data_IF_629392790878
#
_entry.id   IF_629392790878
#
_cell.length_a   1.000
_cell.length_b   1.000
_cell.length_c   1.000
_cell.angle_alpha   90.00
_cell.angle_beta   90.00
_cell.angle_gamma   90.00
#
_symmetry.space_group_name_H-M   'P 1'
#
loop_
_entity.id
_entity.type
_entity.pdbx_description
1 polymer ?
#
# COMPACT_ATOMS: atom_id res chain seq x y z
N UNK A 1 55.13 11.24 77.60
CA UNK A 1 53.56 12.09 77.63
C UNK A 1 53.45 11.61 76.58
N UNK A 2 52.04 10.92 76.61
CA UNK A 2 51.37 10.32 75.25
C UNK A 2 49.67 11.60 75.49
N UNK A 3 49.84 12.04 74.31
CA UNK A 3 48.46 13.54 74.38
C UNK A 3 47.10 12.17 73.73
N UNK A 4 45.76 12.41 74.49
CA UNK A 4 44.98 11.47 74.33
C UNK A 4 44.39 11.86 72.81
N UNK A 5 44.42 10.90 71.86
CA UNK A 5 43.40 10.61 70.72
C UNK A 5 42.38 10.98 70.79
N UNK A 6 42.19 12.34 70.35
CA UNK A 6 41.14 12.80 69.92
C UNK A 6 39.82 11.66 68.95
N UNK A 7 39.36 10.63 69.75
CA UNK A 7 38.07 9.96 68.51
C UNK A 7 37.40 11.49 68.02
N UNK A 8 37.57 11.52 66.40
CA UNK A 8 37.11 12.32 65.60
C UNK A 8 36.03 11.61 65.17
N UNK A 9 35.19 11.65 65.80
CA UNK A 9 33.51 10.48 65.37
C UNK A 9 32.72 11.60 64.49
N UNK A 10 32.38 11.35 63.05
CA UNK A 10 31.94 12.22 62.54
C UNK A 10 30.46 12.17 62.77
N UNK A 11 29.92 13.55 63.20
CA UNK A 11 28.43 13.64 63.74
C UNK A 11 27.30 12.61 63.08
N UNK A 12 26.73 12.00 63.78
CA UNK A 12 25.43 10.75 62.48
C UNK A 12 24.50 12.20 62.04
N UNK A 13 24.30 13.47 61.77
CA UNK A 13 23.66 14.33 60.90
C UNK A 13 24.40 14.40 59.77
N UNK A 14 25.82 14.36 60.15
CA UNK A 14 26.46 14.95 58.43
C UNK A 14 26.64 13.74 57.80
N UNK A 15 26.74 12.64 58.28
CA UNK A 15 26.71 11.15 57.75
C UNK A 15 24.90 11.05 56.87
N UNK A 16 24.41 11.27 57.40
CA UNK A 16 22.92 11.20 56.42
C UNK A 16 22.77 12.76 56.06
N UNK A 17 23.32 13.82 55.74
CA UNK A 17 23.34 14.45 54.96
C UNK A 17 24.20 14.29 53.87
N UNK A 18 25.65 13.44 54.03
CA UNK A 18 26.52 12.96 52.74
C UNK A 18 25.69 11.97 52.17
N UNK A 19 24.82 10.56 52.58
CA UNK A 19 24.12 9.75 51.74
C UNK A 19 22.69 10.25 51.38
N UNK A 20 22.33 11.62 51.73
CA UNK A 20 20.90 12.18 51.20
C UNK A 20 21.52 13.07 49.81
N UNK A 21 23.08 13.92 49.91
CA UNK A 21 23.46 14.29 48.97
C UNK A 21 23.58 13.39 47.34
N UNK A 22 24.55 11.86 47.67
CA UNK A 22 24.60 11.34 46.99
C UNK A 22 23.49 10.31 46.47
N UNK A 23 22.58 10.04 47.12
CA UNK A 23 20.94 9.86 46.87
C UNK A 23 20.76 10.66 45.58
N UNK A 24 20.98 12.20 46.05
CA UNK A 24 20.23 13.15 44.20
C UNK A 24 21.48 12.79 43.50
N UNK A 25 22.24 12.78 43.76
CA UNK A 25 23.33 12.83 42.42
C UNK A 25 22.68 11.56 41.63
N UNK A 26 22.28 10.32 42.28
CA UNK A 26 22.19 9.66 41.51
C UNK A 26 20.85 10.02 40.52
N UNK A 27 20.04 10.62 40.69
CA UNK A 27 19.07 11.07 39.97
C UNK A 27 18.92 11.39 38.68
N UNK A 28 19.35 12.23 38.62
CA UNK A 28 20.01 12.80 36.83
C UNK A 28 20.77 11.68 36.07
N UNK A 29 21.39 10.75 36.34
CA UNK A 29 22.14 9.45 35.38
C UNK A 29 21.20 8.56 35.78
N UNK A 30 20.23 8.12 36.22
CA UNK A 30 18.97 7.22 36.30
C UNK A 30 17.60 7.55 35.33
N UNK A 31 17.78 9.09 35.17
CA UNK A 31 17.06 10.04 34.40
C UNK A 31 17.47 9.56 32.74
N UNK A 32 18.83 10.47 33.22
CA UNK A 32 19.81 10.02 31.41
C UNK A 32 19.48 8.34 31.12
N UNK A 33 19.64 7.23 31.84
CA UNK A 33 19.66 5.62 31.83
C UNK A 33 18.06 5.41 31.23
N UNK A 34 17.10 6.06 31.87
CA UNK A 34 15.66 5.31 31.89
C UNK A 34 15.49 6.12 30.15
N UNK A 35 15.82 7.75 29.91
CA UNK A 35 15.43 8.18 28.53
C UNK A 35 16.13 7.60 27.20
N UNK A 36 17.63 7.15 27.44
CA UNK A 36 18.04 6.18 26.99
C UNK A 36 17.52 5.12 26.27
N UNK A 37 16.94 4.02 27.65
CA UNK A 37 16.56 2.76 27.69
C UNK A 37 14.98 2.80 27.61
N UNK A 38 14.39 3.45 27.91
CA UNK A 38 13.03 3.77 27.48
C UNK A 38 12.26 4.19 26.10
N UNK A 39 11.43 3.34 25.42
CA UNK A 39 10.68 3.93 24.40
C UNK A 39 9.78 4.92 25.09
N UNK A 40 9.42 6.08 24.29
CA UNK A 40 8.14 7.18 25.02
C UNK A 40 6.51 6.75 23.78
N UNK A 41 5.71 6.57 24.39
CA UNK A 41 4.35 7.23 23.18
C UNK A 41 4.23 8.59 23.08
N UNK A 42 4.95 9.78 23.93
CA UNK A 42 4.49 11.25 23.70
C UNK A 42 5.38 11.29 22.49
N UNK A 43 5.53 12.53 21.73
CA UNK A 43 5.49 13.28 20.31
C UNK A 43 7.33 13.53 21.40
N UNK A 44 8.14 13.85 20.65
CA UNK A 44 9.63 13.88 21.40
C UNK A 44 9.54 15.21 21.54
N UNK A 45 10.43 15.94 22.64
CA UNK A 45 10.49 17.14 22.98
C UNK A 45 11.36 18.32 21.80
N UNK A 46 10.82 18.87 20.96
CA UNK A 46 11.08 19.64 20.32
C UNK A 46 11.06 21.03 20.47
N UNK A 47 12.56 21.21 21.22
CA UNK A 47 13.25 22.86 21.88
C UNK A 47 13.07 23.80 20.56
N UNK A 48 13.12 24.00 19.33
CA UNK A 48 13.10 25.21 18.18
C UNK A 48 11.68 24.51 17.25
N UNK A 49 10.69 25.22 17.16
CA UNK A 49 9.75 25.02 16.47
C UNK A 49 9.72 25.81 15.25
N UNK A 50 10.30 27.00 15.17
CA UNK A 50 10.46 28.54 14.21
C UNK A 50 10.13 27.59 12.59
N UNK A 51 10.80 26.78 12.07
CA UNK A 51 10.37 26.81 10.57
C UNK A 51 10.35 25.15 10.27
N UNK A 52 9.96 24.34 11.43
CA UNK A 52 9.38 22.95 11.23
C UNK A 52 7.93 23.31 11.38
N UNK A 53 7.23 23.92 11.69
CA UNK A 53 5.70 24.84 11.97
C UNK A 53 5.77 26.18 11.40
N UNK A 54 5.37 25.85 9.98
CA UNK A 54 5.30 26.99 9.43
C UNK A 54 3.94 27.59 9.24
N UNK A 55 3.75 29.13 8.86
CA UNK A 55 2.60 29.71 8.72
C UNK A 55 2.01 29.28 7.38
N UNK A 56 1.76 28.11 6.66
CA UNK A 56 1.47 27.98 5.03
C UNK A 56 1.24 26.54 5.53
N UNK A 57 -0.08 26.43 5.11
CA UNK A 57 -1.06 25.07 4.89
C UNK A 57 -0.23 23.82 3.67
N UNK A 58 0.46 22.87 3.80
CA UNK A 58 0.89 21.85 3.20
C UNK A 58 -0.75 21.31 2.18
N UNK A 59 -0.27 20.41 1.59
CA UNK A 59 -0.84 19.30 0.85
C UNK A 59 -1.87 18.70 2.37
N UNK A 60 -2.65 17.71 2.74
CA UNK A 60 -3.08 16.58 3.46
C UNK A 60 -3.09 16.98 5.01
N UNK A 61 -2.68 18.74 5.40
CA UNK A 61 -3.10 19.22 6.64
C UNK A 61 -3.86 19.73 6.93
N UNK A 62 -4.58 19.98 8.11
CA UNK A 62 -5.67 20.82 8.66
C UNK A 62 -5.77 21.52 9.13
N UNK A 63 -6.80 22.64 8.43
CA UNK A 63 -6.62 24.19 8.31
C UNK A 63 -8.17 24.94 8.95
N UNK A 64 -8.08 25.22 10.02
CA UNK A 64 -9.34 25.20 10.90
C UNK A 64 -10.28 26.61 10.22
N UNK A 65 -9.62 27.35 8.51
CA UNK A 65 -10.55 28.49 7.87
C UNK A 65 -11.64 27.62 7.67
N UNK A 66 -11.84 26.16 7.08
CA UNK A 66 -12.98 25.74 6.35
C UNK A 66 -13.68 25.06 7.36
N UNK A 67 -14.49 24.63 7.24
CA UNK A 67 -15.49 23.89 7.98
C UNK A 67 -15.17 22.22 7.75
N UNK A 68 -14.75 21.81 6.52
CA UNK A 68 -14.09 20.55 6.70
C UNK A 68 -12.91 19.97 7.62
N UNK A 69 -11.99 21.54 8.03
CA UNK A 69 -11.07 21.10 8.11
C UNK A 69 -9.91 20.76 7.37
N UNK A 70 -9.91 20.75 6.02
CA UNK A 70 -8.80 20.68 5.08
C UNK A 70 -8.56 21.54 3.92
N UNK A 71 -6.89 21.98 4.49
CA UNK A 71 -6.22 22.86 3.64
C UNK A 71 -6.35 21.96 2.03
N UNK A 72 -6.89 21.30 1.75
CA UNK A 72 -6.85 20.30 0.29
C UNK A 72 -8.24 21.11 -0.26
N UNK A 73 -8.85 22.11 -1.31
CA UNK A 73 -10.12 22.60 -1.80
C UNK A 73 -10.17 21.64 -2.96
N UNK A 74 -11.24 20.90 -2.71
CA UNK A 74 -11.71 20.49 -4.73
C UNK A 74 -11.86 21.46 -5.66
N UNK A 75 -11.82 21.05 -6.56
CA UNK A 75 -11.66 22.29 -7.73
C UNK A 75 -13.18 22.34 -7.95
N UNK A 76 -13.48 23.70 -8.16
CA UNK A 76 -14.83 23.99 -9.16
C UNK A 76 -14.73 22.80 -9.98
N UNK A 77 -16.26 22.39 -10.17
CA UNK A 77 -16.78 21.40 -11.36
C UNK A 77 -16.57 22.04 -12.78
N UNK A 78 -16.37 21.63 -13.83
CA UNK A 78 -16.31 21.75 -15.13
C UNK A 78 -14.71 22.42 -15.16
N UNK A 79 -14.05 22.60 -14.17
CA UNK A 79 -12.70 23.22 -14.19
C UNK A 79 -11.83 22.14 -15.55
N UNK A 80 -11.11 22.63 -16.37
CA UNK A 80 -9.55 21.86 -16.60
C UNK A 80 -8.62 22.42 -16.96
N UNK A 81 -7.60 22.14 -15.91
CA UNK A 81 -6.46 22.87 -15.95
C UNK A 81 -5.68 23.08 -17.07
N UNK A 82 -5.13 23.45 -17.27
CA UNK A 82 -3.76 24.28 -18.70
C UNK A 82 -3.37 22.63 -18.74
N UNK A 83 -3.08 22.33 -19.95
CA UNK A 83 -2.22 21.24 -20.51
C UNK A 83 -2.99 19.74 -19.66
N UNK A 84 -4.15 19.79 -19.59
CA UNK A 84 -5.04 18.40 -19.23
C UNK A 84 -6.17 18.51 -20.01
N UNK A 85 -6.44 19.41 -20.53
CA UNK A 85 -7.52 19.39 -21.97
C UNK A 85 -6.89 18.34 -22.49
N UNK A 86 -8.35 16.66 -22.58
CA UNK A 86 -7.96 15.69 -23.39
C UNK A 86 -9.01 15.74 -24.53
N UNK A 87 -8.37 15.89 -25.34
CA UNK A 87 -9.58 15.84 -26.66
C UNK A 87 -9.36 13.97 -27.21
N UNK A 88 -8.89 13.26 -26.90
CA UNK A 88 -8.65 11.95 -27.18
C UNK A 88 -9.54 10.91 -26.64
N UNK A 89 -10.84 10.96 -27.31
CA UNK A 89 -11.85 10.44 -26.14
C UNK A 89 -11.84 8.60 -26.09
N UNK A 90 -10.66 8.26 -26.82
CA UNK A 90 -10.58 6.96 -26.87
C UNK A 90 -9.45 6.28 -25.84
N UNK A 91 -8.21 7.21 -25.48
CA UNK A 91 -7.34 7.32 -24.79
C UNK A 91 -8.04 7.67 -23.07
N UNK A 92 -8.60 8.61 -23.10
CA UNK A 92 -9.19 9.18 -22.28
C UNK A 92 -10.57 8.28 -21.44
N UNK A 93 -11.12 8.28 -22.04
CA UNK A 93 -12.40 7.77 -21.40
C UNK A 93 -12.53 6.19 -22.11
N UNK A 94 -11.99 5.62 -23.04
CA UNK A 94 -12.15 4.20 -23.60
C UNK A 94 -13.04 4.45 -24.03
N UNK A 95 -13.76 5.18 -25.13
CA UNK A 95 -14.88 5.08 -26.04
C UNK A 95 -14.23 5.58 -27.48
N UNK A 96 -15.00 5.28 -28.57
CA UNK A 96 -14.91 5.70 -30.10
C UNK A 96 -16.13 5.92 -30.36
N UNK A 97 -16.79 7.35 -30.94
CA UNK A 97 -18.34 7.50 -31.26
C UNK A 97 -19.32 7.38 -30.34
N UNK A 98 -18.60 7.21 -28.80
CA UNK A 98 -19.79 7.16 -27.67
C UNK A 98 -19.76 5.86 -27.46
N UNK A 99 -18.99 4.70 -28.41
CA UNK A 99 -19.32 3.23 -28.12
C UNK A 99 -18.01 2.94 -27.48
N UNK A 100 -18.17 1.57 -26.71
CA UNK A 100 -17.08 0.88 -25.65
C UNK A 100 -15.99 0.19 -27.08
N UNK A 101 -14.46 0.94 -27.05
CA UNK A 101 -13.68 0.78 -27.57
C UNK A 101 -12.92 -0.76 -27.43
N UNK A 102 -13.11 -1.58 -28.72
CA UNK A 102 -12.55 -2.84 -28.96
C UNK A 102 -11.14 -3.15 -29.17
N UNK A 103 -10.43 -2.08 -29.32
CA UNK A 103 -9.13 -2.26 -29.62
C UNK A 103 -8.62 -1.11 -28.45
N UNK A 104 -6.85 -1.15 -28.53
CA UNK A 104 -6.13 -0.27 -27.98
C UNK A 104 -6.14 1.07 -28.79
N UNK A 105 -5.59 2.47 -28.31
CA UNK A 105 -5.46 3.96 -28.80
C UNK A 105 -4.33 3.37 -29.79
N UNK A 106 -3.80 3.88 -30.93
CA UNK A 106 -2.93 3.65 -31.86
C UNK A 106 -1.69 4.37 -30.95
N UNK A 107 -1.63 5.09 -29.65
CA UNK A 107 -0.34 5.86 -29.00
C UNK A 107 -0.51 4.72 -27.97
N UNK A 108 -1.02 3.88 -27.71
CA UNK A 108 -0.74 2.35 -26.91
C UNK A 108 -0.46 1.39 -27.47
N UNK A 109 0.76 1.22 -27.74
CA UNK A 109 1.74 0.02 -27.80
C UNK A 109 1.72 -0.85 -26.93
N UNK A 110 1.26 -2.10 -27.62
CA UNK A 110 1.25 -3.94 -26.60
C UNK A 110 2.48 -4.68 -26.63
N UNK A 111 3.24 -3.93 -26.15
CA UNK A 111 4.46 -4.72 -25.63
C UNK A 111 4.79 -5.67 -24.50
N UNK A 112 5.99 -5.52 -24.66
CA UNK A 112 6.57 -6.15 -23.30
C UNK A 112 6.81 -5.49 -21.65
N UNK A 113 6.81 -4.20 -22.20
CA UNK A 113 6.85 -3.30 -21.15
C UNK A 113 5.42 -2.84 -20.66
N UNK A 114 4.58 -2.68 -21.49
CA UNK A 114 3.45 -2.17 -20.96
C UNK A 114 2.73 -3.65 -20.16
N UNK A 115 2.95 -4.68 -20.73
CA UNK A 115 2.51 -5.67 -19.74
C UNK A 115 2.97 -6.23 -18.83
N UNK A 116 4.40 -5.92 -18.66
CA UNK A 116 5.11 -5.55 -17.37
C UNK A 116 4.45 -4.60 -16.13
N UNK A 117 4.23 -3.59 -17.02
CA UNK A 117 4.10 -2.49 -16.00
C UNK A 117 2.22 -2.57 -15.80
N UNK A 118 2.11 -3.23 -16.73
CA UNK A 118 0.32 -3.33 -16.33
C UNK A 118 0.22 -4.90 -14.89
N UNK A 119 0.91 -5.95 -15.08
CA UNK A 119 1.02 -6.71 -14.56
C UNK A 119 1.53 -5.75 -12.78
N UNK A 120 3.02 -4.93 -12.82
CA UNK A 120 3.32 -3.93 -11.58
C UNK A 120 2.44 -3.06 -10.73
N UNK A 121 0.91 -3.00 -11.74
CA UNK A 121 -0.40 -1.95 -11.39
C UNK A 121 -1.54 -2.98 -11.06
N UNK A 122 -1.48 -3.79 -12.06
CA UNK A 122 -2.47 -5.33 -10.82
C UNK A 122 -2.14 -5.94 -9.99
N UNK A 123 -0.36 -6.12 -9.50
CA UNK A 123 -0.28 -6.62 -8.52
C UNK A 123 -0.36 -5.87 -7.33
N UNK A 124 -0.45 -4.25 -7.00
CA UNK A 124 -0.58 -3.15 -6.18
C UNK A 124 -2.45 -3.30 -6.01
N UNK A 125 -3.04 -2.76 -6.95
CA UNK A 125 -4.12 -2.37 -7.15
C UNK A 125 -5.68 -3.36 -6.91
N UNK A 126 -5.42 -4.32 -7.68
CA UNK A 126 -5.99 -5.14 -8.57
C UNK A 126 -6.46 -6.77 -7.51
N UNK A 127 -4.83 -7.04 -7.28
CA UNK A 127 -4.46 -8.54 -6.46
C UNK A 127 -5.25 -8.63 -5.10
N UNK A 128 -5.63 -7.59 -4.52
CA UNK A 128 -6.03 -7.69 -3.18
C UNK A 128 -7.54 -8.66 -3.12
N UNK A 129 -8.30 -8.10 -4.08
CA UNK A 129 -9.54 -8.33 -4.49
C UNK A 129 -9.63 -9.69 -5.53
N UNK A 130 -9.12 -9.23 -6.54
CA UNK A 130 -8.95 -10.34 -7.76
C UNK A 130 -8.36 -11.62 -8.04
N UNK A 131 -7.31 -11.38 -7.32
CA UNK A 131 -6.34 -13.01 -6.98
C UNK A 131 -4.99 -12.60 -8.09
N UNK A 132 -4.42 -12.89 -7.96
CA UNK A 132 -3.06 -12.85 -8.88
C UNK A 132 -3.49 -13.93 -9.92
N UNK A 133 -4.42 -15.07 -10.12
CA UNK A 133 -4.95 -15.11 -11.43
C UNK A 133 -6.05 -14.63 -11.75
N UNK A 134 -6.77 -13.64 -10.92
CA UNK A 134 -7.99 -13.73 -11.62
C UNK A 134 -9.27 -14.23 -11.09
N UNK A 135 -9.00 -14.60 -10.39
CA UNK A 135 -10.55 -15.70 -10.22
C UNK A 135 -11.31 -14.95 -9.02
N UNK A 136 -11.07 -13.70 -8.89
CA UNK A 136 -11.89 -13.15 -7.63
C UNK A 136 -11.32 -13.98 -6.32
N UNK A 137 -10.60 -14.90 -5.92
CA UNK A 137 -10.08 -15.46 -4.98
C UNK A 137 -8.91 -14.22 -4.20
N UNK A 138 -9.02 -12.60 -4.43
CA UNK A 138 -7.99 -12.45 -3.89
C UNK A 138 -8.32 -12.71 -2.14
N UNK A 139 -7.19 -12.26 -1.40
CA UNK A 139 -7.44 -11.73 0.15
C UNK A 139 -8.63 -10.97 0.98
N UNK A 140 -8.98 -10.16 -0.08
CA UNK A 140 -10.33 -9.42 0.80
C UNK A 140 -11.67 -9.92 0.25
N UNK A 141 -11.60 -10.77 -0.79
CA UNK A 141 -12.59 -11.45 -0.98
C UNK A 141 -12.75 -13.24 -0.59
N UNK A 142 -11.82 -13.66 -0.22
CA UNK A 142 -11.74 -14.83 0.97
C UNK A 142 -12.07 -14.37 2.57
N UNK A 143 -11.64 -13.17 2.38
CA UNK A 143 -11.82 -12.43 3.81
C UNK A 143 -13.48 -12.48 4.01
N UNK A 144 -13.82 -11.55 3.18
CA UNK A 144 -15.32 -11.42 2.87
C UNK A 144 -15.95 -12.39 3.20
N UNK A 145 -15.97 -13.80 2.84
CA UNK A 145 -16.20 -14.71 2.10
C UNK A 145 -16.90 -15.71 3.94
N UNK A 146 -15.75 -15.54 4.89
CA UNK A 146 -16.38 -15.78 6.06
C UNK A 146 -16.61 -14.36 7.25
N UNK A 147 -16.92 -13.48 6.90
CA UNK A 147 -17.44 -12.35 6.92
C UNK A 147 -18.51 -12.35 7.74
N UNK A 148 -19.53 -11.79 8.49
CA UNK A 148 -21.29 -11.66 9.11
C UNK A 148 -21.43 -10.53 8.49
N UNK A 149 -20.73 -9.24 7.53
CA UNK A 149 -20.82 -8.47 7.04
C UNK A 149 -21.31 -8.89 5.94
N UNK A 150 -21.17 -10.27 4.99
CA UNK A 150 -22.07 -10.92 4.04
C UNK A 150 -20.49 -10.84 2.63
N UNK A 151 -20.44 -11.72 1.80
CA UNK A 151 -19.79 -12.06 1.23
C UNK A 151 -20.16 -11.00 -0.03
N UNK A 152 -18.82 -10.05 -0.08
CA UNK A 152 -18.19 -9.82 -1.14
C UNK A 152 -18.20 -10.61 -2.57
N UNK A 153 -18.65 -10.70 -3.47
CA UNK A 153 -18.80 -11.45 -4.51
C UNK A 153 -17.47 -11.04 -5.36
N UNK A 154 -16.30 -11.28 -5.68
CA UNK A 154 -15.60 -10.44 -6.66
C UNK A 154 -15.82 -11.75 -7.76
N UNK A 155 -15.81 -10.82 -9.20
CA UNK A 155 -15.79 -11.40 -10.72
C UNK A 155 -14.09 -12.16 -10.81
N UNK A 156 -14.51 -13.27 -10.95
CA UNK A 156 -13.74 -14.11 -11.69
C UNK A 156 -13.66 -12.80 -13.32
N UNK A 157 -12.42 -13.35 -13.72
CA UNK A 157 -12.23 -12.24 -14.39
C UNK A 157 -12.07 -13.29 -16.15
N UNK A 158 -11.80 -14.74 -15.66
CA UNK A 158 -12.31 -15.48 -17.18
C UNK A 158 -13.11 -15.89 -17.66
N UNK A 159 -14.34 -15.33 -16.52
CA UNK A 159 -15.49 -16.01 -16.78
C UNK A 159 -16.09 -15.72 -17.83
N UNK A 160 -17.33 -15.93 -18.83
CA UNK A 160 -17.87 -15.48 -19.90
C UNK A 160 -18.61 -14.29 -19.66
N UNK A 161 -18.56 -13.44 -18.29
CA UNK A 161 -19.25 -12.57 -18.02
C UNK A 161 -17.59 -11.27 -18.34
N UNK A 162 -16.97 -12.14 -17.92
CA UNK A 162 -15.57 -11.29 -17.62
C UNK A 162 -14.78 -11.04 -19.28
N UNK A 163 -14.90 -11.89 -19.82
CA UNK A 163 -15.03 -11.97 -21.19
C UNK A 163 -15.70 -11.15 -22.72
N UNK A 164 -16.90 -11.07 -21.96
CA UNK A 164 -17.62 -10.14 -22.58
C UNK A 164 -17.55 -8.53 -22.55
N UNK A 165 -16.81 -7.89 -21.56
CA UNK A 165 -16.34 -6.69 -21.56
C UNK A 165 -15.45 -6.40 -22.43
N UNK A 166 -16.07 -5.22 -23.32
CA UNK A 166 -14.89 -4.78 -24.03
C UNK A 166 -14.35 -4.12 -23.44
N UNK A 167 -12.68 -3.68 -24.22
CA UNK A 167 -10.85 -3.32 -23.72
C UNK A 167 -11.82 -1.98 -22.86
N UNK A 168 -11.85 -1.11 -24.16
CA UNK A 168 -12.60 -0.10 -23.41
C UNK A 168 -13.58 0.35 -22.35
N UNK A 169 -14.51 -0.81 -22.12
CA UNK A 169 -15.29 -1.34 -20.74
C UNK A 169 -14.31 -1.12 -19.71
N UNK A 170 -13.76 -2.46 -19.54
CA UNK A 170 -12.43 -2.72 -18.49
C UNK A 170 -11.78 -1.35 -18.40
N UNK A 171 -11.20 -0.50 -19.26
CA UNK A 171 -10.79 1.01 -18.75
C UNK A 171 -11.31 2.04 -18.09
N UNK A 172 -12.96 1.55 -18.19
CA UNK A 172 -13.62 2.97 -17.46
C UNK A 172 -13.77 1.86 -16.23
N UNK A 173 -14.23 0.78 -16.55
CA UNK A 173 -14.66 -0.04 -15.11
C UNK A 173 -13.47 0.67 -13.86
N UNK A 174 -12.00 0.37 -14.38
CA UNK A 174 -11.00 0.82 -13.52
C UNK A 174 -10.98 1.96 -13.05
N UNK A 175 -10.97 2.83 -13.63
CA UNK A 175 -11.62 4.42 -13.51
C UNK A 175 -12.77 4.80 -12.33
N UNK A 176 -13.67 4.52 -12.93
CA UNK A 176 -15.41 4.40 -12.37
C UNK A 176 -15.54 4.29 -11.66
N UNK A 177 -15.39 2.29 -11.46
CA UNK A 177 -15.91 1.29 -10.71
C UNK A 177 -17.14 0.79 -11.95
N UNK A 178 -17.83 -0.17 -10.99
CA UNK A 178 -18.94 -0.87 -11.49
C UNK A 178 -19.49 -1.66 -10.35
N UNK A 179 -20.71 -1.19 -10.35
CA UNK A 179 -21.39 -1.86 -8.54
C UNK A 179 -21.28 -1.74 -7.81
N UNK A 180 -20.36 -2.79 -6.85
CA UNK A 180 -19.76 -2.65 -5.48
C UNK A 180 -18.22 -2.20 -5.91
N UNK A 181 -17.56 -2.38 -6.90
CA UNK A 181 -16.15 -2.21 -7.39
C UNK A 181 -15.62 -0.74 -7.68
N UNK A 182 -15.34 0.21 -6.69
CA UNK A 182 -14.63 1.57 -6.31
C UNK A 182 -14.05 1.95 -7.74
N UNK A 183 -14.04 3.06 -8.38
CA UNK A 183 -13.14 3.72 -9.14
C UNK A 183 -12.37 4.54 -8.46
N UNK A 184 -10.54 3.61 -9.70
CA UNK A 184 -9.52 3.89 -9.07
C UNK A 184 -8.40 4.82 -9.95
N UNK A 185 -9.36 5.83 -10.81
CA UNK A 185 -9.30 7.05 -11.33
C UNK A 185 -8.02 8.08 -10.35
N UNK A 186 -8.39 8.40 -9.32
CA UNK A 186 -7.57 9.17 -8.60
C UNK A 186 -6.20 8.98 -7.88
N UNK A 187 -5.89 7.47 -8.58
CA UNK A 187 -4.20 6.55 -7.61
C UNK A 187 -3.88 6.16 -9.13
N UNK A 188 -4.84 5.66 -10.37
CA UNK A 188 -4.04 5.12 -11.15
C UNK A 188 -4.71 6.30 -12.42
N UNK A 189 -3.38 6.25 -13.37
CA UNK A 189 -3.06 7.32 -14.55
C UNK A 189 -4.00 6.55 -15.56
N UNK A 190 -4.73 7.36 -16.89
CA UNK A 190 -4.96 6.45 -17.83
C UNK A 190 -3.91 5.88 -18.33
N UNK A 191 -2.53 5.96 -18.27
CA UNK A 191 -1.59 5.40 -18.83
C UNK A 191 -1.74 3.64 -18.21
N UNK A 192 -1.72 4.09 -16.84
CA UNK A 192 -1.71 2.94 -16.27
C UNK A 192 -2.75 1.98 -16.23
N UNK A 193 -3.71 2.35 -16.38
CA UNK A 193 -5.14 1.93 -16.50
C UNK A 193 -4.75 1.13 -18.29
N UNK A 194 -4.58 1.30 -18.87
CA UNK A 194 -4.46 1.12 -20.20
C UNK A 194 -3.48 -0.16 -20.36
N UNK A 195 -2.51 -0.30 -19.25
CA UNK A 195 -1.22 -0.97 -19.01
C UNK A 195 -2.24 -2.33 -18.62
N UNK A 196 -3.19 -1.90 -17.39
CA UNK A 196 -3.55 -3.15 -16.58
C UNK A 196 -4.78 -3.90 -17.63
N UNK A 197 -5.40 -2.71 -18.47
CA UNK A 197 -6.26 -3.19 -19.24
C UNK A 197 -5.55 -4.43 -20.06
N UNK A 198 -4.43 -4.38 -20.57
CA UNK A 198 -3.38 -4.86 -21.40
C UNK A 198 -3.15 -6.33 -20.52
N UNK A 199 -2.39 -6.28 -19.48
CA UNK A 199 -2.50 -7.48 -18.52
C UNK A 199 -3.59 -8.06 -17.96
N UNK A 200 -4.86 -7.49 -18.08
CA UNK A 200 -5.95 -8.49 -17.98
C UNK A 200 -6.44 -9.23 -19.17
N UNK A 201 -5.92 -8.93 -20.29
CA UNK A 201 -6.45 -9.84 -21.54
C UNK A 201 -5.32 -10.50 -21.70
N UNK A 202 -3.96 -10.51 -21.28
CA UNK A 202 -3.36 -11.25 -21.47
C UNK A 202 -3.21 -12.68 -20.39
N UNK A 203 -4.02 -12.08 -19.07
CA UNK A 203 -4.54 -13.15 -17.93
C UNK A 203 -5.48 -13.88 -18.90
N UNK A 204 -6.80 -13.40 -19.28
CA UNK A 204 -8.01 -14.08 -20.00
C UNK A 204 -7.13 -14.95 -21.11
N UNK A 205 -6.27 -14.25 -21.94
CA UNK A 205 -5.76 -15.53 -23.25
C UNK A 205 -4.78 -16.20 -22.55
N UNK A 206 -4.12 -16.45 -21.52
CA UNK A 206 -3.39 -17.70 -21.24
C UNK A 206 -4.31 -18.85 -20.29
N UNK A 207 -5.65 -18.18 -19.86
CA UNK A 207 -6.54 -19.29 -19.28
C UNK A 207 -7.14 -19.94 -20.89
N UNK A 208 -7.76 -19.45 -21.68
CA UNK A 208 -8.21 -19.98 -22.82
C UNK A 208 -7.37 -20.37 -23.96
N UNK A 209 -5.68 -20.14 -23.87
CA UNK A 209 -5.00 -20.69 -25.14
C UNK A 209 -5.16 -22.52 -24.85
N UNK A 210 -4.64 -22.90 -26.34
CA UNK A 210 -4.45 -24.69 -26.10
C UNK A 210 -3.19 -24.44 -25.93
N UNK A 211 -2.45 -25.35 -25.46
CA UNK A 211 -1.45 -25.60 -25.14
C UNK A 211 -0.36 -25.68 -27.00
N UNK A 212 -1.21 -26.47 -27.52
CA UNK A 212 -0.84 -26.23 -29.00
C UNK A 212 -0.74 -25.47 -29.91
N UNK A 213 -1.22 -24.21 -29.65
CA UNK A 213 -1.26 -23.05 -30.08
C UNK A 213 0.10 -21.93 -29.70
N UNK A 214 0.36 -22.62 -28.70
CA UNK A 214 1.73 -22.12 -28.27
C UNK A 214 2.82 -22.31 -29.29
N UNK A 215 4.16 -21.04 -29.37
CA UNK A 215 4.80 -21.11 -30.56
C UNK A 215 5.75 -22.57 -29.73
N UNK A 216 6.62 -23.58 -30.43
CA UNK A 216 7.05 -24.63 -30.17
C UNK A 216 8.15 -24.12 -29.20
N UNK A 217 8.83 -23.41 -29.25
CA UNK A 217 10.27 -22.78 -28.23
C UNK A 217 9.87 -22.12 -27.06
N UNK A 218 8.56 -21.72 -27.04
CA UNK A 218 7.93 -21.46 -25.96
C UNK A 218 7.57 -22.48 -25.37
N UNK A 219 6.23 -23.97 -25.66
CA UNK A 219 6.28 -24.71 -25.35
C UNK A 219 7.32 -25.59 -24.48
N UNK A 220 8.27 -25.41 -25.34
CA UNK A 220 9.82 -25.54 -24.47
C UNK A 220 10.37 -25.35 -23.58
N UNK A 221 10.34 -23.55 -23.16
CA UNK A 221 10.66 -23.11 -22.15
C UNK A 221 10.13 -23.43 -20.98
N UNK A 222 8.28 -23.30 -21.43
CA UNK A 222 7.36 -23.67 -19.81
C UNK A 222 7.29 -24.91 -19.71
N UNK A 223 7.36 -25.94 -20.26
CA UNK A 223 7.67 -27.62 -19.96
C UNK A 223 9.45 -27.61 -19.07
N UNK A 224 9.87 -27.25 -19.26
CA UNK A 224 11.26 -26.67 -18.91
C UNK A 224 10.98 -26.39 -17.26
N UNK A 225 10.52 -24.58 -17.47
CA UNK A 225 10.16 -24.18 -16.10
C UNK A 225 9.35 -24.95 -15.35
N UNK A 226 8.50 -25.64 -15.81
CA UNK A 226 6.98 -26.84 -15.07
C UNK A 226 8.30 -28.02 -14.54
N UNK A 227 9.20 -28.10 -15.17
CA UNK A 227 10.10 -29.11 -14.33
C UNK A 227 10.74 -29.04 -13.27
N UNK A 228 11.27 -27.85 -13.77
CA UNK A 228 12.03 -27.32 -12.76
C UNK A 228 11.40 -26.85 -11.35
N UNK A 229 10.32 -26.44 -11.12
CA UNK A 229 9.09 -26.02 -10.22
C UNK A 229 8.54 -27.17 -9.43
N UNK A 230 8.19 -28.13 -10.22
CA UNK A 230 8.01 -29.32 -10.15
C UNK A 230 5.58 -29.19 -10.15
N UNK A 231 4.98 -29.59 -10.13
CA UNK A 231 3.52 -29.83 -9.74
C UNK A 231 3.33 -29.36 -8.30
N UNK A 232 3.76 -28.61 -8.16
CA UNK A 232 3.34 -27.97 -6.38
C UNK A 232 2.18 -26.85 -6.67
N UNK A 233 0.94 -27.91 -6.31
CA UNK A 233 0.16 -26.86 -6.11
C UNK A 233 0.32 -25.75 -5.31
N UNK A 234 -0.16 -24.36 -5.92
CA UNK A 234 0.42 -23.01 -5.32
C UNK A 234 -0.39 -23.01 -3.69
N UNK A 235 -1.05 -23.98 -3.42
CA UNK A 235 -1.09 -24.04 -1.28
C UNK A 235 -0.23 -23.37 -1.10
N UNK A 236 0.25 -22.89 -0.89
CA UNK A 236 1.24 -22.10 0.25
C UNK A 236 0.38 -22.46 1.59
N UNK A 237 1.58 -23.65 1.96
CA UNK A 237 0.62 -23.62 3.50
C UNK A 237 1.18 -22.41 4.22
N UNK A 238 0.96 -21.67 4.87
CA UNK A 238 1.60 -20.33 5.43
C UNK A 238 2.64 -20.93 6.45
N UNK A 239 3.89 -20.59 6.06
CA UNK A 239 4.83 -20.78 6.63
C UNK A 239 5.00 -20.39 8.46
N UNK A 240 4.62 -21.36 8.67
CA UNK A 240 4.26 -20.84 10.56
C UNK A 240 5.50 -20.11 11.17
N UNK A 241 5.41 -18.41 10.18
CA UNK A 241 5.86 -17.30 10.93
C UNK A 241 5.87 -17.33 12.07
N UNK A 242 6.98 -18.28 12.40
CA UNK A 242 7.23 -18.35 14.16
C UNK A 242 7.80 -16.43 14.45
N UNK A 243 6.47 -15.48 13.88
CA UNK A 243 6.47 -14.59 14.52
C UNK A 243 6.91 -14.21 16.37
N UNK A 244 8.02 -13.48 16.54
CA UNK A 244 7.54 -13.26 17.72
C UNK A 244 7.06 -11.85 17.91
N UNK A 245 6.16 -12.45 19.08
CA UNK A 245 4.57 -11.98 18.83
C UNK A 245 5.10 -10.22 19.38
N UNK A 246 5.01 -9.28 18.20
CA UNK A 246 5.53 -7.95 19.18
C UNK A 246 4.52 -7.25 19.22
N UNK A 247 3.24 -7.81 18.90
CA UNK A 247 1.69 -7.02 19.88
C UNK A 247 1.76 -7.20 21.37
N UNK A 248 2.69 -8.13 21.65
CA UNK A 248 3.08 -7.63 23.31
C UNK A 248 3.90 -6.28 23.39
N UNK A 249 2.79 -5.22 23.48
CA UNK A 249 3.42 -3.85 23.61
C UNK A 249 4.41 -3.20 24.46
N UNK A 250 5.64 -2.69 23.67
CA UNK A 250 6.58 -1.93 24.36
C UNK A 250 5.88 -0.42 24.42
#
# INVERSE_FOLDING_TARGET
MALPTRETSVPGWIIAMIILVNLALLVPPMLVAKTRYATSRQTRLHVFYDMDQQQKFKAQSANPLFADGRSMRLPVPGTVARGELSLDEHFTWGTIDGEWATEFPDDVQVNSELLARGEARFNIYCIPCHGMSGHGDGMVSRRAEVSEYGAWLVSDLSSEKGLAHPIGEIFNITGYGINTMPGYRSQISPQDRWAIVAHVKALQLSQSIDIAEIPQADRERLLREKALFGDGDGGTEPNKETGSDSRQGR
#
